data_IF_695780783016
#
_entry.id   IF_695780783016
#
_cell.length_a   1.000
_cell.length_b   1.000
_cell.length_c   1.000
_cell.angle_alpha   90.00
_cell.angle_beta   90.00
_cell.angle_gamma   90.00
#
_symmetry.space_group_name_H-M   'P 1'
#
loop_
_entity.id
_entity.type
_entity.pdbx_description
1 polymer ?
#
# COMPACT_ATOMS: atom_id res chain seq x y z
N UNK A 1 16.71 -12.05 2.39
CA UNK A 1 15.91 -12.77 1.65
C UNK A 1 16.21 -11.62 0.59
N UNK A 2 15.76 -12.89 -0.42
CA UNK A 2 16.37 -11.65 -2.40
C UNK A 2 15.17 -11.82 -3.10
N UNK A 3 14.77 -10.30 -3.35
CA UNK A 3 13.78 -10.04 -3.72
C UNK A 3 14.24 -10.57 -5.51
N UNK A 4 13.38 -11.11 -6.29
CA UNK A 4 13.62 -11.15 -7.96
C UNK A 4 13.35 -10.25 -8.79
N UNK A 5 14.41 -10.46 -9.10
CA UNK A 5 14.22 -8.89 -10.29
C UNK A 5 12.73 -9.38 -11.47
N UNK A 6 11.92 -8.17 -11.17
CA UNK A 6 10.93 -8.41 -12.06
C UNK A 6 11.04 -7.53 -13.49
N UNK A 7 10.88 -7.52 -14.27
CA UNK A 7 11.05 -6.75 -15.47
C UNK A 7 9.38 -5.36 -15.94
N UNK A 8 9.39 -4.50 -16.11
CA UNK A 8 8.33 -3.20 -16.56
C UNK A 8 7.09 -4.80 -16.91
N UNK A 9 7.51 -5.44 -18.03
CA UNK A 9 6.41 -6.59 -18.63
C UNK A 9 5.89 -7.30 -17.54
N UNK A 10 6.75 -7.89 -16.99
CA UNK A 10 6.09 -8.79 -15.35
C UNK A 10 5.36 -8.33 -14.83
N UNK A 11 6.04 -6.88 -14.07
CA UNK A 11 5.18 -6.08 -13.19
C UNK A 11 3.86 -5.81 -14.36
N UNK A 12 3.89 -4.91 -15.11
CA UNK A 12 2.76 -5.03 -15.57
C UNK A 12 1.14 -5.68 -15.59
N UNK A 13 2.00 -6.89 -16.44
CA UNK A 13 1.02 -8.68 -16.16
C UNK A 13 0.90 -8.71 -15.01
N UNK A 14 1.30 -8.50 -13.76
CA UNK A 14 1.11 -8.64 -12.37
C UNK A 14 0.15 -7.62 -12.01
N UNK A 15 0.05 -6.27 -12.13
CA UNK A 15 -0.74 -5.47 -11.98
C UNK A 15 -2.62 -5.74 -12.53
N UNK A 16 -2.06 -6.06 -14.26
CA UNK A 16 -3.13 -6.31 -14.92
C UNK A 16 -4.35 -7.19 -14.31
N UNK A 17 -3.62 -9.10 -14.37
CA UNK A 17 -4.00 -9.75 -13.16
C UNK A 17 -4.47 -9.29 -12.16
N UNK A 18 -4.39 -8.62 -11.08
CA UNK A 18 -4.98 -7.94 -9.75
C UNK A 18 -6.03 -7.18 -10.05
N UNK A 19 -5.80 -6.15 -10.65
CA UNK A 19 -6.87 -5.34 -11.08
C UNK A 19 -8.21 -6.13 -11.74
N UNK A 20 -7.62 -7.52 -12.43
CA UNK A 20 -9.09 -7.75 -13.23
C UNK A 20 -9.22 -9.34 -12.27
N UNK A 21 -8.79 -9.76 -11.50
CA UNK A 21 -9.51 -10.42 -10.09
C UNK A 21 -10.34 -9.42 -8.86
N UNK A 22 -9.90 -8.50 -8.52
CA UNK A 22 -10.24 -7.72 -7.46
C UNK A 22 -11.50 -6.57 -8.29
N UNK A 23 -11.28 -5.86 -9.13
CA UNK A 23 -11.76 -5.10 -9.86
C UNK A 23 -13.05 -5.45 -11.32
N UNK A 24 -12.14 -5.42 -12.40
CA UNK A 24 -12.61 -5.70 -13.58
C UNK A 24 -11.96 -5.18 -14.43
N UNK A 25 -12.52 -4.48 -15.48
CA UNK A 25 -12.01 -3.86 -16.94
C UNK A 25 -12.38 -2.26 -16.50
N UNK A 26 -13.56 -2.17 -15.93
CA UNK A 26 -13.98 -0.47 -15.38
C UNK A 26 -13.27 0.55 -14.76
N UNK A 27 -13.15 1.63 -15.28
CA UNK A 27 -12.36 2.69 -14.96
C UNK A 27 -13.50 3.96 -14.00
N UNK A 28 -12.74 4.43 -13.64
CA UNK A 28 -11.84 4.54 -12.40
C UNK A 28 -11.57 3.29 -11.55
N UNK A 29 -10.40 3.06 -11.48
CA UNK A 29 -9.96 1.96 -10.48
C UNK A 29 -10.22 2.57 -9.22
N UNK A 30 -10.92 1.65 -8.60
CA UNK A 30 -11.35 2.18 -7.13
C UNK A 30 -10.67 1.28 -6.29
N UNK A 31 -9.25 1.72 -5.81
CA UNK A 31 -8.37 1.25 -5.31
C UNK A 31 -8.80 0.94 -3.47
N UNK A 32 -10.03 2.26 -2.83
CA UNK A 32 -10.14 2.01 -1.85
C UNK A 32 -11.25 1.53 -1.46
N UNK A 33 -11.79 0.73 -2.18
CA UNK A 33 -13.29 -0.35 -2.23
C UNK A 33 -12.05 -1.97 -2.53
N UNK A 34 -11.43 -2.04 -3.14
CA UNK A 34 -10.27 -2.78 -2.71
C UNK A 34 -9.58 -3.17 -2.02
N UNK A 35 -9.13 -2.34 -1.64
CA UNK A 35 -8.80 -2.36 -0.01
C UNK A 35 -9.01 -2.81 0.75
N UNK A 36 -10.23 -1.62 1.34
CA UNK A 36 -11.09 -2.06 2.55
C UNK A 36 -12.34 -3.46 2.16
N UNK A 37 -12.43 -3.74 1.06
CA UNK A 37 -13.82 -4.73 0.86
C UNK A 37 -13.68 -5.28 0.18
N UNK A 38 -12.25 -5.78 -0.49
CA UNK A 38 -11.90 -6.85 -1.64
C UNK A 38 -10.85 -7.42 -0.47
N UNK A 39 -9.97 -6.90 -0.22
CA UNK A 39 -8.82 -7.13 0.96
C UNK A 39 -9.05 -7.23 2.38
N UNK A 40 -9.69 -6.70 2.58
CA UNK A 40 -10.34 -6.34 4.19
C UNK A 40 -8.63 -5.76 4.99
N UNK A 41 -8.42 -4.67 4.12
CA UNK A 41 -7.25 -3.65 4.97
C UNK A 41 -7.59 -2.60 4.87
N UNK A 42 -7.69 -2.03 6.56
CA UNK A 42 -8.11 -1.02 7.21
C UNK A 42 -7.37 0.34 6.23
N UNK A 43 -8.78 1.12 6.09
CA UNK A 43 -7.72 2.52 5.77
C UNK A 43 -7.28 3.72 6.97
N UNK A 44 -6.80 4.41 7.36
CA UNK A 44 -6.79 4.81 9.14
C UNK A 44 -5.73 5.95 8.33
N UNK A 45 -6.69 7.56 8.37
CA UNK A 45 -6.32 8.35 8.58
C UNK A 45 -5.41 8.75 9.76
N UNK A 46 -4.35 9.43 9.46
CA UNK A 46 -3.23 9.91 11.01
C UNK A 46 -2.66 11.11 10.89
N UNK A 47 -3.35 12.23 11.66
CA UNK A 47 -2.72 13.67 11.86
C UNK A 47 -0.88 14.02 11.55
N UNK A 48 -0.71 14.50 10.50
CA UNK A 48 0.94 14.47 10.61
C UNK A 48 1.79 13.43 10.05
N UNK A 49 1.40 12.24 9.35
CA UNK A 49 1.85 11.22 9.30
C UNK A 49 3.53 11.61 8.55
N UNK A 50 3.32 12.52 7.65
CA UNK A 50 4.84 12.92 6.93
C UNK A 50 5.59 13.70 8.07
N UNK A 51 5.14 14.21 8.99
CA UNK A 51 6.01 15.22 10.06
C UNK A 51 6.80 13.44 10.73
N UNK A 52 5.83 12.32 11.23
CA UNK A 52 6.15 11.33 12.12
C UNK A 52 6.96 10.66 11.21
N UNK A 53 6.74 10.66 9.86
CA UNK A 53 7.46 8.76 9.31
C UNK A 53 7.86 10.05 7.99
N UNK A 54 8.26 10.63 7.51
CA UNK A 54 8.42 10.82 6.40
C UNK A 54 7.48 10.26 4.75
N UNK A 55 6.50 10.14 5.37
CA UNK A 55 5.79 9.35 4.30
C UNK A 55 4.39 9.49 4.15
N UNK A 56 3.60 9.35 2.96
CA UNK A 56 2.43 9.88 2.75
C UNK A 56 1.60 8.73 3.02
N UNK A 57 1.98 7.42 3.25
CA UNK A 57 1.11 5.99 3.71
C UNK A 57 2.24 4.56 3.90
N UNK A 58 1.51 4.04 4.48
CA UNK A 58 2.28 2.59 5.13
C UNK A 58 1.32 1.59 5.42
N UNK A 59 1.55 0.81 4.40
CA UNK A 59 0.99 -0.92 5.08
C UNK A 59 1.69 -1.72 6.21
N UNK A 60 0.68 -2.17 6.64
CA UNK A 60 0.98 -2.90 8.42
C UNK A 60 1.81 -4.62 7.71
N UNK A 61 2.81 -4.98 8.24
CA UNK A 61 3.38 -6.22 8.28
C UNK A 61 2.44 -7.45 8.62
N UNK A 62 1.18 -7.21 9.00
CA UNK A 62 0.05 -8.16 9.33
C UNK A 62 -0.83 -8.19 8.47
N UNK A 63 -0.86 -6.81 7.33
CA UNK A 63 -1.83 -6.65 5.96
C UNK A 63 -3.09 -6.55 6.62
N UNK A 64 -3.45 -5.73 7.60
CA UNK A 64 -4.82 -5.62 8.07
C UNK A 64 -5.19 -3.73 8.38
N UNK A 65 -4.22 -2.93 8.13
CA UNK A 65 -4.35 -1.75 7.61
C UNK A 65 -3.10 -1.21 7.34
N UNK A 66 -3.65 0.17 6.57
CA UNK A 66 -2.91 1.14 5.72
C UNK A 66 -3.03 2.39 7.04
N UNK A 67 -2.02 2.78 7.07
CA UNK A 67 -2.15 4.58 7.61
C UNK A 67 -1.69 5.35 6.38
N UNK A 68 -2.37 6.28 6.62
CA UNK A 68 -2.21 7.60 5.65
C UNK A 68 -2.46 9.02 6.44
N UNK A 69 -1.54 10.14 5.79
CA UNK A 69 -1.85 11.38 6.09
C UNK A 69 -3.30 11.79 6.00
N UNK A 70 -3.87 12.34 7.02
CA UNK A 70 -4.99 12.73 7.02
C UNK A 70 -5.06 13.57 5.92
N UNK A 71 -4.03 14.69 6.15
CA UNK A 71 -4.04 15.53 4.70
C UNK A 71 -4.39 15.15 3.07
N UNK A 72 -3.72 14.11 3.51
CA UNK A 72 -3.34 13.40 1.80
C UNK A 72 -5.41 12.98 1.16
N UNK A 73 -5.20 11.85 2.36
CA UNK A 73 -6.85 11.41 2.44
C UNK A 73 -7.61 12.35 1.78
N UNK A 74 -8.12 13.54 3.22
CA UNK A 74 -9.29 14.28 2.50
C UNK A 74 -9.03 15.37 1.65
N UNK A 75 -8.09 16.18 1.57
CA UNK A 75 -7.68 17.18 0.48
C UNK A 75 -6.64 16.78 -0.73
N UNK A 76 -6.45 15.87 -0.68
CA UNK A 76 -5.81 15.58 -1.85
C UNK A 76 -5.74 13.67 -2.52
N UNK A 77 -7.04 13.99 -3.02
CA UNK A 77 -7.44 12.48 -3.19
C UNK A 77 -6.51 11.35 -4.67
N UNK A 78 -5.90 12.38 -5.43
CA UNK A 78 -5.05 11.56 -6.28
C UNK A 78 -3.81 11.12 -5.61
N UNK A 79 -3.28 11.87 -4.72
CA UNK A 79 -1.76 11.61 -4.18
C UNK A 79 -2.52 10.46 -3.08
N UNK A 80 -3.60 10.59 -2.43
CA UNK A 80 -3.73 9.59 -1.41
C UNK A 80 -3.90 8.34 -2.47
N UNK A 81 -4.72 8.01 -3.26
CA UNK A 81 -5.22 7.06 -4.34
C UNK A 81 -4.27 6.50 -4.51
N UNK A 82 -2.65 7.34 -5.38
CA UNK A 82 -1.43 6.50 -5.63
C UNK A 82 -0.75 5.79 -4.69
N UNK A 83 -0.67 6.68 -3.31
CA UNK A 83 -0.13 6.33 -2.42
C UNK A 83 -0.38 5.07 -1.71
N UNK A 84 -1.75 4.62 -1.87
CA UNK A 84 -2.87 3.44 -1.30
C UNK A 84 -2.30 2.46 -2.28
N UNK A 85 -1.86 2.72 -3.62
CA UNK A 85 -2.05 1.86 -4.90
C UNK A 85 -0.53 1.55 -4.60
N UNK A 86 0.18 2.51 -3.95
CA UNK A 86 1.95 1.75 -3.71
C UNK A 86 2.14 0.75 -2.44
N UNK A 87 1.30 1.06 -1.35
CA UNK A 87 1.17 0.34 -0.58
C UNK A 87 0.60 -1.07 -0.48
N UNK A 88 -0.78 -1.17 -1.87
CA UNK A 88 -1.19 -2.28 -2.01
C UNK A 88 0.33 -3.04 -2.88
N UNK A 89 1.04 -2.97 -3.60
CA UNK A 89 1.73 -3.32 -4.52
C UNK A 89 2.90 -3.66 -3.53
N UNK A 90 3.11 -3.31 -2.48
CA UNK A 90 3.64 -3.65 -1.22
C UNK A 90 3.37 -5.56 -1.35
N UNK A 91 2.22 -5.61 -0.89
CA UNK A 91 1.41 -6.82 -0.13
C UNK A 91 1.39 -7.75 -1.76
N UNK A 92 1.45 -6.94 -2.15
CA UNK A 92 1.22 -7.92 -3.76
C UNK A 92 2.60 -8.89 -4.06
N UNK A 93 3.98 -7.74 -3.88
CA UNK A 93 5.17 -8.55 -4.61
C UNK A 93 6.01 -8.38 -3.22
N UNK A 94 5.80 -8.09 -2.24
CA UNK A 94 6.57 -8.23 -1.30
C UNK A 94 6.08 -8.81 0.02
N UNK A 95 5.02 -9.59 0.02
CA UNK A 95 4.42 -10.40 1.08
C UNK A 95 5.51 -11.00 2.20
N UNK A 96 5.92 -11.59 1.80
CA UNK A 96 6.51 -12.23 2.89
C UNK A 96 7.81 -11.22 3.47
N UNK A 97 8.38 -10.78 2.67
CA UNK A 97 9.49 -9.65 3.08
C UNK A 97 8.86 -8.46 4.04
N UNK A 98 7.55 -8.15 4.04
CA UNK A 98 6.97 -7.67 5.19
C UNK A 98 6.36 -7.99 6.03
N UNK A 99 6.02 -9.32 5.77
CA UNK A 99 5.33 -10.56 6.83
C UNK A 99 6.87 -10.98 8.08
N UNK A 100 7.68 -11.09 7.59
CA UNK A 100 9.40 -11.46 8.36
C UNK A 100 9.29 -10.02 8.84
N UNK A 101 9.18 -8.78 8.66
CA UNK A 101 9.58 -7.84 9.50
C UNK A 101 9.18 -7.60 10.52
N UNK A 102 7.60 -7.90 11.00
CA UNK A 102 6.83 -7.75 11.90
C UNK A 102 6.11 -6.09 12.48
N UNK A 103 6.33 -5.15 11.56
CA UNK A 103 5.90 -3.86 11.71
C UNK A 103 4.29 -3.89 12.20
N UNK A 104 3.97 -3.08 13.08
CA UNK A 104 2.82 -3.57 13.78
C UNK A 104 2.12 -2.30 14.04
N UNK A 105 3.32 -1.12 14.28
CA UNK A 105 3.08 0.50 14.26
C UNK A 105 4.09 1.55 13.80
N UNK A 106 3.77 2.82 13.74
CA UNK A 106 4.25 3.73 13.08
C UNK A 106 6.03 3.61 13.28
N UNK A 107 6.37 3.58 14.90
CA UNK A 107 7.80 3.44 15.74
C UNK A 107 8.84 2.32 14.75
N UNK A 108 7.56 0.99 14.42
CA UNK A 108 8.92 -0.06 13.76
C UNK A 108 9.19 0.19 12.29
N UNK A 109 8.38 0.87 11.72
CA UNK A 109 8.51 1.61 9.97
C UNK A 109 9.53 2.75 10.20
N UNK A 110 9.65 3.68 11.21
CA UNK A 110 10.86 3.90 10.75
C UNK A 110 12.58 3.75 10.83
N UNK A 111 12.35 2.26 11.29
CA UNK A 111 13.65 1.36 11.27
C UNK A 111 13.73 0.97 10.15
N UNK A 112 12.82 1.23 9.13
CA UNK A 112 12.52 0.24 7.96
C UNK A 112 12.72 1.31 6.58
N UNK A 113 12.81 2.53 6.16
CA UNK A 113 12.77 3.41 5.49
C UNK A 113 14.60 3.11 4.53
N UNK A 114 14.49 2.23 4.32
CA UNK A 114 15.96 1.99 3.82
C UNK A 114 15.53 0.52 2.88
N UNK A 115 14.57 0.64 2.10
CA UNK A 115 14.59 -0.58 0.96
C UNK A 115 14.46 0.08 -0.30
#
# INVERSE_FOLDING_TARGET
MKVPYLSNKDIELIAVKFRLEYWGKEIPVDIEIITEQKLNIKIIPISNLIKLASVDALITSKWDAVFTDSFFYFEKENRFRFSLAHEIRHFILHKEIYESLGIENIKDYKNFLII
#
